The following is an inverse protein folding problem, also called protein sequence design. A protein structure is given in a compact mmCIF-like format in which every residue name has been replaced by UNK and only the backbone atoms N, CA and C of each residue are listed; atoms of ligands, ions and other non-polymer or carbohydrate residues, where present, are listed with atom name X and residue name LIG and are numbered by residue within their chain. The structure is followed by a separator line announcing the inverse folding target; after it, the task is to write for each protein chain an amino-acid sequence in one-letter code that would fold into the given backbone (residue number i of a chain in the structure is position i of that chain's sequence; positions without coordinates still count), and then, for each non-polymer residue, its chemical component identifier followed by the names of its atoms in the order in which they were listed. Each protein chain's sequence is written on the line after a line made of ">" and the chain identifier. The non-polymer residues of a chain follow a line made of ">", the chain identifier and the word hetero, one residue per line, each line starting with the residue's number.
data_IF_267925034846
#
_entry.id   IF_267925034846
#
_cell.length_a   1.000
_cell.length_b   1.000
_cell.length_c   1.000
_cell.angle_alpha   90.00
_cell.angle_beta   90.00
_cell.angle_gamma   90.00
#
_symmetry.space_group_name_H-M   'P 1'
#
loop_
_entity.id
_entity.type
_entity.pdbx_description
1 polymer ?
#
# COMPACT_ATOMS: atom_id res chain seq x y z
N UNK A 1 -18.95 -16.98 7.86
CA UNK A 1 -18.27 -15.83 8.22
C UNK A 1 -17.14 -15.62 7.41
N UNK A 2 -17.38 -14.47 6.48
CA UNK A 2 -16.20 -14.65 5.22
C UNK A 2 -15.08 -13.84 5.92
N UNK A 3 -13.96 -14.04 6.64
CA UNK A 3 -12.97 -13.73 6.86
C UNK A 3 -12.46 -12.67 6.20
N UNK A 4 -12.93 -11.35 6.66
CA UNK A 4 -12.00 -10.13 6.23
C UNK A 4 -10.50 -10.59 6.03
N UNK A 5 -10.28 -9.87 4.93
CA UNK A 5 -9.04 -10.08 4.10
C UNK A 5 -8.12 -9.61 4.64
N UNK A 6 -7.45 -9.61 5.71
CA UNK A 6 -6.02 -8.89 6.42
C UNK A 6 -5.09 -8.32 5.69
N UNK A 7 -4.76 -7.31 5.91
CA UNK A 7 -3.59 -6.77 5.10
C UNK A 7 -2.22 -7.20 5.52
N UNK A 8 -1.95 -8.03 4.66
CA UNK A 8 -0.52 -8.67 5.10
C UNK A 8 0.85 -7.80 4.66
N UNK A 9 0.92 -7.06 3.40
CA UNK A 9 1.93 -5.82 3.44
C UNK A 9 1.07 -4.72 2.12
N UNK A 10 2.04 -3.61 2.21
CA UNK A 10 1.57 -2.61 1.40
C UNK A 10 2.99 -2.38 0.65
N UNK A 11 2.91 -1.77 -0.34
CA UNK A 11 3.98 -0.88 -0.96
C UNK A 11 3.57 0.19 -1.59
N UNK A 12 4.61 1.22 -1.98
CA UNK A 12 4.16 2.34 -2.67
C UNK A 12 5.09 2.66 -3.98
N UNK A 13 4.72 2.26 -5.33
CA UNK A 13 5.53 2.91 -6.54
C UNK A 13 5.35 4.13 -6.89
N UNK A 14 6.60 5.11 -7.08
CA UNK A 14 6.17 6.17 -7.71
C UNK A 14 5.87 5.61 -9.40
N UNK A 15 5.63 6.99 -10.30
CA UNK A 15 5.11 6.84 -11.87
C UNK A 15 6.79 6.07 -12.87
N UNK A 16 7.89 6.34 -11.76
CA UNK A 16 8.96 5.86 -12.68
C UNK A 16 8.83 4.16 -12.14
N UNK A 17 8.43 3.73 -11.48
CA UNK A 17 8.32 2.49 -11.16
C UNK A 17 9.17 1.95 -10.10
N UNK A 18 9.84 3.07 -9.14
CA UNK A 18 10.60 2.92 -7.97
C UNK A 18 9.82 2.92 -6.60
N UNK A 19 10.24 1.56 -6.00
CA UNK A 19 9.40 1.19 -4.76
C UNK A 19 9.64 2.51 -3.73
N UNK A 20 8.90 3.26 -3.45
CA UNK A 20 9.11 4.79 -2.14
C UNK A 20 8.77 3.92 -0.70
N UNK A 21 7.55 3.12 -0.77
CA UNK A 21 7.62 2.70 0.71
C UNK A 21 7.30 0.74 0.42
N UNK A 22 7.70 0.83 1.37
CA UNK A 22 7.31 -1.14 2.06
C UNK A 22 6.87 -1.41 3.19
N UNK A 23 5.79 -2.31 3.68
CA UNK A 23 5.58 -2.46 5.00
C UNK A 23 5.13 -4.18 4.96
N UNK A 24 5.45 -4.96 5.41
CA UNK A 24 5.03 -6.35 5.37
C UNK A 24 4.64 -6.87 7.24
N UNK A 25 3.99 -7.84 6.95
CA UNK A 25 3.86 -8.35 8.60
C UNK A 25 3.14 -7.66 9.24
N UNK A 26 2.57 -7.04 8.24
CA UNK A 26 1.43 -5.96 8.83
C UNK A 26 0.50 -6.57 10.09
N UNK A 27 0.31 -6.12 11.25
CA UNK A 27 -0.72 -6.62 12.62
C UNK A 27 -2.22 -6.16 11.84
N UNK A 28 -3.48 -6.88 11.90
CA UNK A 28 -4.53 -6.57 11.57
C UNK A 28 -5.13 -5.34 11.77
N UNK A 29 -5.56 -4.21 11.17
CA UNK A 29 -5.96 -3.08 12.01
C UNK A 29 -5.95 -1.67 10.74
N UNK A 30 -5.74 -0.36 11.28
CA UNK A 30 -5.42 0.84 10.36
C UNK A 30 -3.86 1.14 11.05
N UNK A 31 -3.73 1.42 9.32
CA UNK A 31 -2.21 1.61 9.54
C UNK A 31 -1.75 3.07 9.23
N UNK A 32 -0.82 3.91 9.94
CA UNK A 32 -1.14 5.42 9.91
C UNK A 32 0.37 5.19 9.14
N UNK A 33 0.46 5.48 7.86
CA UNK A 33 1.53 6.41 7.14
C UNK A 33 2.21 7.51 7.35
N UNK A 34 3.52 8.35 7.83
CA UNK A 34 3.71 9.49 8.24
C UNK A 34 4.84 9.44 6.33
N UNK A 35 4.73 9.24 5.50
CA UNK A 35 5.47 9.48 4.79
C UNK A 35 5.61 10.63 3.62
N UNK A 36 6.69 11.50 3.70
CA UNK A 36 6.93 12.91 2.86
C UNK A 36 6.81 12.13 0.98
N UNK A 37 5.78 12.30 0.74
CA UNK A 37 5.55 12.30 -0.97
C UNK A 37 5.40 13.20 -1.61
N UNK A 38 6.69 13.52 -2.31
CA UNK A 38 6.42 14.74 -3.28
C UNK A 38 4.96 14.65 -4.07
N UNK A 39 4.42 15.83 -4.51
CA UNK A 39 3.63 15.97 -5.31
C UNK A 39 3.11 15.35 -6.50
N UNK A 40 2.31 14.05 -6.61
CA UNK A 40 2.58 13.41 -7.65
C UNK A 40 1.73 12.16 -7.71
N UNK A 41 1.48 11.12 -8.97
CA UNK A 41 1.36 9.68 -9.02
C UNK A 41 1.79 8.80 -8.36
N UNK A 42 0.90 7.61 -7.70
CA UNK A 42 1.41 7.17 -6.99
C UNK A 42 0.77 5.62 -7.55
N UNK A 43 1.36 4.55 -7.56
CA UNK A 43 0.56 2.91 -7.35
C UNK A 43 0.63 2.60 -5.57
N UNK A 44 -0.34 2.03 -4.83
CA UNK A 44 -0.16 1.37 -3.81
C UNK A 44 -0.14 -0.02 -3.99
N UNK A 45 0.32 -1.03 -4.02
CA UNK A 45 0.16 -2.39 -3.82
C UNK A 45 -0.56 -2.71 -2.86
N UNK A 46 -1.46 -3.42 -2.44
CA UNK A 46 -2.04 -3.36 -1.24
C UNK A 46 -2.20 -5.24 -1.19
N UNK A 47 -1.48 -5.99 -0.01
CA UNK A 47 -1.72 -7.49 -0.24
C UNK A 47 -2.45 -8.28 1.24
N UNK A 48 -3.37 -9.33 0.74
CA UNK A 48 -4.01 -9.95 1.35
C UNK A 48 -3.33 -11.37 1.19
N UNK A 49 -3.19 -11.92 1.93
CA UNK A 49 -2.91 -13.40 1.76
C UNK A 49 -2.30 -13.58 0.18
N UNK A 50 -2.92 -14.62 -0.59
CA UNK A 50 -2.94 -14.58 -1.84
C UNK A 50 -3.66 -13.69 -3.01
N UNK A 51 -4.01 -12.36 -2.25
CA UNK A 51 -4.98 -11.56 -2.94
C UNK A 51 -4.40 -9.85 -3.15
N UNK A 52 -3.89 -9.47 -4.21
CA UNK A 52 -3.74 -8.57 -5.02
C UNK A 52 -4.58 -7.27 -5.12
N UNK A 53 -4.31 -6.26 -4.56
CA UNK A 53 -4.97 -5.04 -5.33
C UNK A 53 -4.11 -3.83 -5.64
N UNK A 54 -4.23 -2.79 -6.55
CA UNK A 54 -3.43 -2.00 -6.81
C UNK A 54 -4.47 -0.26 -6.57
N UNK A 55 -3.80 0.61 -6.14
CA UNK A 55 -4.67 1.29 -5.44
C UNK A 55 -3.72 2.56 -6.31
N UNK A 56 -4.60 3.59 -7.44
CA UNK A 56 -4.17 4.49 -7.69
C UNK A 56 -4.24 5.79 -6.59
N UNK A 57 -3.21 6.77 -6.48
CA UNK A 57 -2.92 7.59 -5.35
C UNK A 57 -2.44 8.80 -6.21
N UNK A 58 -2.94 9.77 -5.67
CA UNK A 58 -2.45 11.55 -5.81
C UNK A 58 -2.49 12.30 -5.00
N UNK A 59 -0.80 12.85 -4.74
CA UNK A 59 -0.44 13.51 -4.02
C UNK A 59 -0.80 14.89 -4.12
N UNK A 60 -1.15 15.53 -3.82
CA UNK A 60 -1.50 17.41 -3.77
C UNK A 60 -0.39 18.01 -2.99
#
# INVERSE_FOLDING_TARGET
>A
LSSLKEVSSISIIDVLGRQVYSNANISPGTIEMNQNLATGMYVVNVRSGSFETNIKMIVE
#
